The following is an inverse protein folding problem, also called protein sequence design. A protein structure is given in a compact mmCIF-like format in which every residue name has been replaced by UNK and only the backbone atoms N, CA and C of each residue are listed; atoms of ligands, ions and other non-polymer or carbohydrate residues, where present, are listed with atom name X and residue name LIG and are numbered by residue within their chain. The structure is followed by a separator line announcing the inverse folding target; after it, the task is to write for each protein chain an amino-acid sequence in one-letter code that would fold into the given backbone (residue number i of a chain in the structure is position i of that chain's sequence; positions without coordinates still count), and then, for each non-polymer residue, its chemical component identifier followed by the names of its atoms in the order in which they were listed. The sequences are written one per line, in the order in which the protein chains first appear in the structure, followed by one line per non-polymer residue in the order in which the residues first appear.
data_IF_800834339540
#
_entry.id   IF_800834339540
#
_cell.length_a   1.000
_cell.length_b   1.000
_cell.length_c   1.000
_cell.angle_alpha   90.00
_cell.angle_beta   90.00
_cell.angle_gamma   90.00
#
_symmetry.space_group_name_H-M   'P 1'
#
loop_
_entity.id
_entity.type
_entity.pdbx_description
1 polymer ?
#
# COMPACT_ATOMS: atom_id res chain seq x y z
N UNK A 1 6.81 59.16 -25.22
CA UNK A 1 6.79 57.45 -24.84
C UNK A 1 6.17 57.20 -23.71
N UNK A 2 4.85 56.45 -23.85
CA UNK A 2 4.07 55.93 -22.33
C UNK A 2 4.37 54.54 -22.59
N UNK A 3 5.23 54.24 -21.27
CA UNK A 3 5.28 53.15 -21.06
C UNK A 3 3.69 52.59 -20.42
N UNK A 4 3.16 51.36 -21.02
CA UNK A 4 2.02 51.33 -20.41
C UNK A 4 2.63 49.83 -19.33
N UNK A 5 2.44 50.20 -17.91
CA UNK A 5 2.72 48.71 -17.07
C UNK A 5 1.72 47.89 -17.75
N UNK A 6 1.85 46.63 -18.44
CA UNK A 6 1.68 45.40 -18.42
C UNK A 6 1.41 44.71 -16.79
N UNK A 7 0.57 45.15 -15.97
CA UNK A 7 -0.37 44.64 -15.50
C UNK A 7 0.18 43.06 -15.36
N UNK A 8 0.95 42.55 -14.94
CA UNK A 8 1.20 40.99 -14.83
C UNK A 8 0.35 40.50 -13.16
N UNK A 9 -0.73 40.98 -13.46
CA UNK A 9 -1.82 39.67 -13.09
C UNK A 9 -1.38 38.84 -11.91
N UNK A 10 -0.74 38.45 -11.05
CA UNK A 10 -0.13 36.76 -10.31
C UNK A 10 -1.01 36.53 -10.12
N UNK A 11 -2.00 35.48 -10.91
CA UNK A 11 -2.49 34.27 -10.22
C UNK A 11 -1.90 33.61 -9.52
N UNK A 12 -2.57 32.70 -8.86
CA UNK A 12 -2.17 31.71 -8.03
C UNK A 12 -2.09 30.39 -7.79
N UNK A 13 -1.61 29.37 -8.55
CA UNK A 13 -1.82 28.19 -9.11
C UNK A 13 -1.68 27.20 -7.99
N UNK A 14 -2.29 26.16 -7.58
CA UNK A 14 -2.85 25.21 -6.94
C UNK A 14 -1.96 24.32 -6.94
N UNK A 15 -1.49 23.41 -5.74
CA UNK A 15 -0.89 21.96 -6.23
C UNK A 15 -1.28 21.10 -6.68
N UNK A 16 -0.28 20.15 -7.17
CA UNK A 16 -1.06 19.01 -8.53
C UNK A 16 -1.54 18.48 -7.23
N UNK A 17 -2.05 17.13 -7.66
CA UNK A 17 -2.59 16.34 -6.82
C UNK A 17 -2.33 14.79 -7.64
N UNK A 18 -2.88 13.54 -6.82
CA UNK A 18 -2.29 12.39 -7.71
C UNK A 18 -3.67 11.26 -6.93
N UNK A 19 -5.17 11.32 -7.58
CA UNK A 19 -5.56 10.70 -7.62
C UNK A 19 -5.55 9.26 -7.15
N UNK A 20 -4.30 8.58 -7.61
CA UNK A 20 -4.08 7.37 -7.38
C UNK A 20 -3.47 6.67 -5.84
N UNK A 21 -3.00 8.08 -5.49
CA UNK A 21 -2.20 7.93 -4.03
C UNK A 21 -3.32 7.77 -2.95
N UNK A 22 -2.86 6.62 -2.09
CA UNK A 22 -3.23 6.51 -0.95
C UNK A 22 -2.49 6.46 0.82
N UNK A 23 -3.06 7.19 1.59
CA UNK A 23 -2.71 7.45 2.49
C UNK A 23 -1.26 8.14 2.68
N UNK A 24 -1.50 9.24 1.60
CA UNK A 24 -0.31 10.35 1.09
C UNK A 24 0.71 9.61 0.40
N UNK A 25 0.98 8.14 -0.08
CA UNK A 25 1.72 7.23 -0.25
C UNK A 25 1.62 6.94 -2.16
N UNK A 26 2.30 6.52 -2.92
CA UNK A 26 1.92 5.64 -4.16
C UNK A 26 3.01 4.08 -4.07
N UNK A 27 2.24 3.65 -4.31
CA UNK A 27 2.74 2.25 -4.75
C UNK A 27 3.09 1.44 -5.88
N UNK A 28 3.31 0.59 -5.60
CA UNK A 28 3.57 -0.28 -6.84
C UNK A 28 3.04 -0.67 -8.25
N UNK A 29 2.06 -0.59 -7.87
CA UNK A 29 0.46 -1.15 -9.01
C UNK A 29 0.47 0.82 -9.70
N UNK A 30 0.21 1.69 -8.76
CA UNK A 30 0.28 3.08 -8.90
C UNK A 30 1.46 3.73 -9.78
N UNK A 31 2.52 3.38 -9.61
CA UNK A 31 3.58 3.95 -9.84
C UNK A 31 3.78 3.11 -11.43
N UNK A 32 3.22 2.66 -12.08
CA UNK A 32 3.09 2.11 -13.02
C UNK A 32 2.39 2.95 -14.26
N UNK A 33 1.56 4.13 -14.22
CA UNK A 33 0.90 4.54 -14.99
C UNK A 33 0.89 5.67 -14.25
N UNK A 34 1.56 6.47 -13.18
CA UNK A 34 1.60 7.57 -12.64
C UNK A 34 0.98 8.41 -13.15
N UNK A 35 -0.24 9.37 -12.61
CA UNK A 35 -0.98 10.49 -13.53
C UNK A 35 -0.67 11.71 -12.20
N UNK A 36 -0.67 12.46 -12.74
CA UNK A 36 -0.66 14.28 -12.20
C UNK A 36 -1.35 15.11 -12.41
N UNK A 37 -2.69 15.53 -11.69
CA UNK A 37 -3.15 16.04 -12.02
C UNK A 37 -3.12 17.50 -11.43
N UNK A 38 -3.60 18.54 -12.63
CA UNK A 38 -3.65 19.74 -12.14
C UNK A 38 -5.07 20.11 -13.42
N UNK A 39 -4.99 20.94 -12.04
CA UNK A 39 -6.81 21.65 -11.75
C UNK A 39 -6.33 22.76 -12.67
N UNK A 40 -7.82 23.41 -13.33
CA UNK A 40 -7.39 24.90 -14.20
C UNK A 40 -7.13 25.89 -13.30
N UNK A 41 -6.96 26.65 -13.32
CA UNK A 41 -6.15 28.11 -13.78
C UNK A 41 -7.25 29.24 -13.49
N UNK A 42 -7.28 30.76 -12.85
CA UNK A 42 -7.62 31.60 -13.60
C UNK A 42 -6.73 32.31 -14.77
N UNK A 43 -7.61 32.73 -15.96
CA UNK A 43 -6.84 32.63 -17.41
C UNK A 43 -5.98 31.89 -17.85
N UNK A 44 -6.54 30.44 -17.71
CA UNK A 44 -5.91 29.20 -17.95
C UNK A 44 -6.14 29.59 -19.57
N UNK A 45 -5.23 29.56 -20.83
CA UNK A 45 -5.64 29.80 -21.96
C UNK A 45 -4.82 29.02 -22.92
N UNK A 46 -5.22 29.02 -24.00
CA UNK A 46 -4.72 28.00 -25.34
C UNK A 46 -2.91 28.25 -25.68
N UNK A 47 -2.23 27.80 -25.78
CA UNK A 47 -0.84 27.75 -25.74
C UNK A 47 0.29 27.94 -24.55
N UNK A 48 -0.59 28.17 -23.16
CA UNK A 48 0.04 28.14 -22.22
C UNK A 48 0.81 26.81 -22.24
N UNK A 49 1.94 26.48 -22.00
CA UNK A 49 3.01 25.48 -21.53
C UNK A 49 2.82 24.98 -19.96
N UNK A 50 2.36 23.66 -20.08
CA UNK A 50 2.74 23.20 -18.75
C UNK A 50 3.73 22.36 -18.30
N UNK A 51 4.89 22.44 -17.50
CA UNK A 51 6.22 21.66 -17.44
C UNK A 51 5.74 21.01 -15.78
N UNK A 52 6.14 19.65 -15.75
CA UNK A 52 5.93 19.02 -14.58
C UNK A 52 7.24 18.58 -14.14
N UNK A 53 7.59 18.76 -12.89
CA UNK A 53 8.62 18.63 -12.28
C UNK A 53 8.41 17.36 -10.66
N UNK A 54 9.51 16.43 -11.42
CA UNK A 54 9.02 14.93 -10.45
C UNK A 54 10.74 15.17 -9.94
N UNK A 55 10.70 15.30 -8.20
CA UNK A 55 11.80 15.49 -7.14
C UNK A 55 12.91 16.71 -7.81
N UNK A 56 12.65 17.78 -8.56
CA UNK A 56 13.01 18.56 -9.48
C UNK A 56 13.47 18.41 -10.54
N UNK A 57 13.62 16.79 -10.93
CA UNK A 57 13.83 16.84 -12.36
C UNK A 57 12.70 17.13 -13.47
N UNK A 58 12.54 17.65 -14.90
CA UNK A 58 11.50 17.65 -15.46
C UNK A 58 11.67 15.95 -16.29
N UNK A 59 10.11 15.62 -16.16
CA UNK A 59 9.45 14.58 -16.33
C UNK A 59 8.29 14.61 -17.26
N UNK A 60 7.93 15.80 -17.59
CA UNK A 60 6.63 15.89 -18.92
C UNK A 60 5.98 17.07 -18.86
N UNK A 61 5.84 17.27 -20.11
CA UNK A 61 5.17 18.97 -20.16
C UNK A 61 3.94 18.46 -21.24
N UNK A 62 2.79 19.47 -21.11
CA UNK A 62 1.78 19.44 -21.79
C UNK A 62 1.78 21.05 -22.25
N UNK A 63 1.44 21.28 -24.32
CA UNK A 63 1.21 22.31 -24.20
C UNK A 63 -0.47 22.76 -24.14
N UNK A 64 -0.65 23.91 -24.00
CA UNK A 64 -2.37 23.49 -23.82
C UNK A 64 -3.32 23.79 -25.17
N UNK A 65 -4.26 23.09 -26.02
CA UNK A 65 -5.04 23.54 -26.98
C UNK A 65 -6.19 24.03 -26.18
N UNK A 66 -7.43 24.80 -27.37
CA UNK A 66 -8.96 25.02 -26.68
C UNK A 66 -9.67 24.04 -26.15
N UNK A 67 -9.40 22.86 -26.44
CA UNK A 67 -10.15 21.80 -25.60
C UNK A 67 -9.52 21.66 -24.06
N UNK A 68 -8.15 22.07 -23.70
CA UNK A 68 -8.25 21.70 -22.20
C UNK A 68 -8.61 22.98 -21.00
N UNK A 69 -9.01 23.77 -22.22
CA UNK A 69 -9.54 24.92 -20.89
C UNK A 69 -10.78 24.89 -20.29
N UNK A 70 -10.48 25.43 -18.79
CA UNK A 70 -11.26 24.57 -18.06
C UNK A 70 -11.71 23.19 -17.68
N UNK A 71 -10.90 22.65 -17.75
CA UNK A 71 -10.62 21.40 -17.75
C UNK A 71 -9.27 20.86 -16.93
N UNK A 72 -9.17 19.51 -16.21
CA UNK A 72 -8.04 19.70 -15.36
C UNK A 72 -7.20 18.52 -16.11
N UNK A 73 -5.55 19.43 -16.80
CA UNK A 73 -4.58 18.75 -17.17
C UNK A 73 -4.09 17.51 -16.21
N UNK A 74 -3.83 16.76 -17.46
CA UNK A 74 -3.45 15.04 -17.30
C UNK A 74 -2.13 14.71 -17.81
N UNK A 75 -0.75 15.05 -16.73
CA UNK A 75 0.66 14.25 -17.38
C UNK A 75 1.03 13.19 -16.52
N UNK A 76 1.26 12.31 -17.22
CA UNK A 76 1.71 11.20 -16.90
C UNK A 76 3.51 11.06 -16.14
N UNK A 77 3.76 10.93 -15.12
CA UNK A 77 6.03 10.68 -14.79
C UNK A 77 6.23 9.51 -14.88
N UNK A 78 7.25 9.20 -15.92
CA UNK A 78 7.81 8.08 -16.25
C UNK A 78 8.39 7.17 -15.48
N UNK A 79 8.22 5.58 -15.28
CA UNK A 79 8.45 4.68 -14.05
C UNK A 79 10.18 5.36 -14.39
N UNK A 80 10.86 5.50 -15.53
CA UNK A 80 12.47 5.33 -14.74
C UNK A 80 13.00 7.04 -13.88
N UNK A 81 11.44 7.82 -13.21
CA UNK A 81 11.78 8.66 -12.82
C UNK A 81 11.16 8.79 -10.98
N UNK A 82 10.83 7.10 -10.78
CA UNK A 82 10.43 6.22 -9.97
C UNK A 82 10.91 5.67 -8.82
N UNK A 83 11.16 5.89 -7.68
CA UNK A 83 12.33 5.61 -6.90
C UNK A 83 11.78 5.63 -5.21
N UNK A 84 11.90 4.39 -4.75
CA UNK A 84 11.12 5.26 -3.20
C UNK A 84 11.68 5.59 -1.99
N UNK A 85 11.23 6.42 -1.51
CA UNK A 85 11.75 7.28 -0.95
C UNK A 85 10.31 8.77 -0.30
N UNK A 86 10.83 9.79 0.12
CA UNK A 86 10.20 10.98 0.13
C UNK A 86 10.29 11.90 -1.31
N UNK A 87 9.16 12.24 -2.02
CA UNK A 87 9.58 13.27 -3.44
C UNK A 87 8.72 14.11 -3.23
N UNK A 88 9.22 15.17 -4.16
CA UNK A 88 8.21 16.43 -4.31
C UNK A 88 7.94 16.45 -5.26
N UNK A 89 6.59 16.66 -6.04
CA UNK A 89 5.82 17.08 -7.53
C UNK A 89 5.49 18.47 -7.46
N UNK A 90 5.55 19.12 -8.37
CA UNK A 90 5.47 20.70 -8.61
C UNK A 90 5.30 20.98 -10.19
N UNK A 91 4.55 21.71 -10.85
CA UNK A 91 4.56 22.90 -12.44
C UNK A 91 5.05 23.70 -12.02
N UNK A 92 5.03 24.38 -13.39
CA UNK A 92 5.52 25.59 -13.89
C UNK A 92 3.93 25.78 -14.89
N UNK A 93 3.73 27.04 -14.84
CA UNK A 93 2.95 27.67 -16.12
C UNK A 93 3.92 28.59 -17.03
N UNK A 94 3.85 28.30 -18.25
CA UNK A 94 4.72 29.49 -18.85
C UNK A 94 3.67 30.07 -19.93
N UNK A 95 2.78 30.80 -19.73
CA UNK A 95 2.63 31.78 -20.94
C UNK A 95 3.15 32.37 -22.04
N UNK A 96 2.71 32.56 -23.09
CA UNK A 96 3.37 33.02 -24.19
C UNK A 96 3.94 34.75 -23.38
N UNK A 97 5.02 35.16 -23.62
CA UNK A 97 5.33 36.41 -23.89
C UNK A 97 5.93 36.88 -21.87
N UNK A 98 5.56 35.46 -21.45
CA UNK A 98 5.15 35.80 -19.56
C UNK A 98 6.45 35.07 -19.18
N UNK A 99 6.83 35.15 -17.98
CA UNK A 99 8.10 34.72 -17.26
C UNK A 99 7.28 33.29 -16.33
N UNK A 100 8.14 31.59 -16.35
CA UNK A 100 7.28 30.68 -15.95
C UNK A 100 6.62 30.86 -14.54
N UNK A 101 5.71 30.87 -14.11
CA UNK A 101 4.79 30.70 -12.78
C UNK A 101 4.85 29.31 -12.04
N UNK A 102 5.89 29.14 -11.13
CA UNK A 102 5.85 27.57 -10.33
C UNK A 102 4.43 27.82 -9.56
N UNK A 103 4.06 26.29 -9.07
CA UNK A 103 3.22 26.23 -8.72
C UNK A 103 3.72 25.98 -6.80
N UNK A 104 2.90 25.58 -5.62
CA UNK A 104 2.99 24.64 -5.05
C UNK A 104 3.19 23.24 -4.86
N UNK A 105 4.38 22.74 -4.78
CA UNK A 105 4.66 21.37 -4.57
C UNK A 105 3.83 20.73 -3.63
N UNK A 106 3.51 19.57 -4.14
CA UNK A 106 2.93 18.59 -3.71
C UNK A 106 4.31 17.40 -2.72
N UNK A 107 3.44 16.85 -1.36
CA UNK A 107 4.68 16.00 -1.18
C UNK A 107 4.32 14.38 -0.92
N UNK A 108 4.59 13.31 -1.41
CA UNK A 108 4.69 12.00 -0.98
C UNK A 108 5.33 11.06 -1.00
N UNK A 109 5.36 10.19 -0.38
CA UNK A 109 6.38 8.37 -0.51
C UNK A 109 5.80 8.28 -1.58
N UNK A 110 6.98 7.64 -2.60
CA UNK A 110 7.15 6.26 -3.03
C UNK A 110 7.39 5.25 -2.53
N UNK A 111 6.73 4.33 -2.41
CA UNK A 111 6.93 2.74 -2.10
C UNK A 111 6.76 1.80 -3.25
N UNK A 112 7.64 1.39 -3.40
CA UNK A 112 7.80 0.05 -5.06
C UNK A 112 7.77 -1.41 -4.53
N UNK A 113 8.77 -1.60 -3.32
CA UNK A 113 9.09 -2.19 -2.66
C UNK A 113 7.73 -3.41 -1.79
N UNK A 114 6.90 -4.09 -2.68
CA UNK A 114 5.86 -4.54 -1.81
C UNK A 114 6.23 -5.59 -0.49
N UNK A 115 5.11 -5.80 0.17
CA UNK A 115 5.59 -6.62 1.59
C UNK A 115 5.41 -8.46 0.69
N UNK A 116 6.43 -8.70 1.46
CA UNK A 116 6.47 -10.57 0.92
C UNK A 116 7.52 -10.48 -0.44
N UNK A 117 7.66 -8.80 -1.02
CA UNK A 117 8.67 -9.63 -1.91
C UNK A 117 7.99 -9.48 -3.47
N UNK A 118 8.81 -9.82 -4.40
CA UNK A 118 8.58 -10.18 -5.99
C UNK A 118 7.65 -11.68 -6.26
N UNK A 119 6.41 -11.45 -6.76
CA UNK A 119 5.90 -12.73 -6.47
C UNK A 119 6.76 -13.85 -7.68
N UNK A 120 6.55 -14.72 -7.22
CA UNK A 120 7.60 -16.04 -7.80
C UNK A 120 6.72 -16.66 -9.11
N UNK A 121 5.56 -16.67 -8.61
CA UNK A 121 4.34 -17.27 -10.12
C UNK A 121 3.26 -16.68 -9.76
N UNK A 122 3.24 -15.98 -10.84
CA UNK A 122 1.76 -14.95 -11.25
C UNK A 122 0.58 -15.44 -11.13
N UNK A 123 0.34 -16.49 -10.94
CA UNK A 123 -0.90 -17.83 -11.15
C UNK A 123 -0.84 -18.29 -10.05
N UNK A 124 -1.52 -17.47 -8.87
CA UNK A 124 -1.97 -17.60 -7.75
C UNK A 124 -2.38 -16.69 -6.78
N UNK A 125 -3.31 -16.57 -5.56
CA UNK A 125 -3.41 -15.34 -4.59
C UNK A 125 -2.67 -15.89 -3.54
N UNK A 126 -1.47 -16.84 -3.56
CA UNK A 126 -0.28 -17.34 -2.93
C UNK A 126 1.28 -16.32 -3.33
N UNK A 127 1.62 -15.57 -2.07
CA UNK A 127 2.94 -15.36 -2.05
C UNK A 127 4.35 -15.99 -1.27
N UNK A 128 4.77 -16.34 -2.12
CA UNK A 128 6.11 -17.53 -1.41
C UNK A 128 6.93 -16.78 -0.96
N UNK A 129 6.78 -15.42 -0.91
CA UNK A 129 7.87 -14.73 -0.35
C UNK A 129 6.95 -14.30 1.13
N UNK A 130 6.05 -14.70 1.32
CA UNK A 130 5.65 -14.99 2.77
C UNK A 130 5.74 -16.65 3.40
N UNK A 131 6.28 -15.95 4.55
CA UNK A 131 6.80 -17.54 5.32
C UNK A 131 4.88 -18.10 5.67
N UNK A 132 4.61 -19.39 5.50
CA UNK A 132 3.38 -19.98 6.46
C UNK A 132 3.38 -19.47 7.71
N UNK A 133 2.48 -19.53 8.31
CA UNK A 133 1.99 -19.02 9.87
C UNK A 133 2.70 -20.36 10.83
N UNK A 134 3.87 -20.38 11.54
CA UNK A 134 4.34 -21.05 12.48
C UNK A 134 4.13 -21.08 13.87
N UNK A 135 3.36 -22.76 14.48
CA UNK A 135 2.75 -22.86 15.57
C UNK A 135 3.87 -23.59 16.48
N UNK A 136 3.35 -23.49 17.81
CA UNK A 136 4.18 -24.47 18.67
C UNK A 136 4.93 -25.95 17.93
N UNK A 137 5.58 -26.70 18.13
CA UNK A 137 5.76 -28.44 17.79
C UNK A 137 4.45 -28.69 18.28
N UNK A 138 4.04 -28.60 19.32
CA UNK A 138 2.80 -29.88 19.74
C UNK A 138 1.49 -29.55 18.93
N UNK A 139 1.38 -28.01 18.66
CA UNK A 139 -0.04 -27.81 17.81
C UNK A 139 0.24 -28.61 16.44
N UNK A 140 1.63 -28.25 16.13
CA UNK A 140 1.75 -28.92 14.43
C UNK A 140 1.86 -29.82 14.91
N UNK A 141 2.25 -30.98 15.62
CA UNK A 141 2.14 -32.91 15.90
C UNK A 141 0.90 -33.00 15.95
N UNK A 142 0.28 -32.94 17.21
CA UNK A 142 -0.65 -33.18 17.73
C UNK A 142 -1.98 -32.20 17.17
N UNK A 143 -2.01 -31.14 16.64
CA UNK A 143 -2.89 -30.22 16.03
C UNK A 143 -3.87 -29.45 17.62
N UNK A 144 -4.82 -28.79 16.98
CA UNK A 144 -5.76 -27.92 18.15
C UNK A 144 -6.23 -28.85 19.24
N UNK A 145 -5.76 -29.15 20.53
CA UNK A 145 -6.54 -29.75 21.33
C UNK A 145 -7.34 -29.25 22.05
N UNK A 146 -7.86 -29.40 23.74
CA UNK A 146 -8.84 -29.07 23.48
C UNK A 146 -9.39 -27.67 25.29
N UNK A 147 -7.59 -27.82 25.39
CA UNK A 147 -7.14 -26.77 25.81
C UNK A 147 -7.33 -25.35 25.31
N UNK A 148 -6.66 -25.31 24.06
CA UNK A 148 -6.83 -24.40 23.15
C UNK A 148 -8.08 -24.17 23.13
N UNK A 149 -9.02 -24.36 23.20
CA UNK A 149 -10.59 -23.96 23.09
C UNK A 149 -10.78 -23.00 24.37
N UNK A 150 -9.78 -23.10 25.50
CA UNK A 150 -10.12 -22.29 26.57
C UNK A 150 -8.90 -21.42 26.85
N UNK A 151 -8.09 -21.61 26.45
CA UNK A 151 -6.68 -20.59 26.53
C UNK A 151 -6.71 -19.78 25.73
N UNK A 152 -6.71 -20.13 23.87
CA UNK A 152 -6.50 -19.88 22.83
C UNK A 152 -5.01 -20.62 22.27
N UNK A 153 -4.68 -19.58 21.98
CA UNK A 153 -3.20 -20.66 20.67
C UNK A 153 -2.05 -19.51 19.97
N UNK A 154 -0.88 -19.87 20.09
CA UNK A 154 0.07 -18.89 20.12
C UNK A 154 0.72 -18.89 18.59
N UNK A 155 0.41 -17.68 17.72
CA UNK A 155 1.14 -18.65 16.48
C UNK A 155 2.36 -17.55 16.15
N UNK A 156 3.18 -17.85 15.13
CA UNK A 156 4.33 -17.03 14.96
C UNK A 156 4.43 -16.56 13.33
N UNK A 157 4.27 -15.51 12.69
CA UNK A 157 4.42 -14.92 11.52
C UNK A 157 6.59 -14.31 11.60
N UNK A 158 7.01 -15.34 10.86
CA UNK A 158 8.37 -14.93 10.20
C UNK A 158 8.13 -13.09 9.70
N UNK A 159 9.65 -12.58 10.11
CA UNK A 159 9.88 -11.12 9.47
C UNK A 159 10.07 -11.72 7.89
N UNK A 160 9.24 -10.64 7.14
CA UNK A 160 9.44 -11.27 6.03
C UNK A 160 9.99 -9.66 4.36
N UNK A 161 10.24 -10.29 3.34
CA UNK A 161 10.52 -8.98 2.71
C UNK A 161 10.14 -7.94 2.52
N UNK A 162 11.02 -6.70 2.85
CA UNK A 162 10.11 -5.29 2.92
C UNK A 162 9.00 -5.37 3.89
N UNK A 163 9.27 -5.56 5.02
CA UNK A 163 8.60 -5.51 6.21
C UNK A 163 8.74 -3.77 6.42
N UNK A 164 8.36 -3.27 7.29
CA UNK A 164 8.09 -1.78 7.91
C UNK A 164 7.34 -1.32 8.52
N UNK A 165 7.71 -0.33 8.64
CA UNK A 165 6.34 0.15 10.13
C UNK A 165 5.39 0.56 9.14
N UNK A 166 3.99 0.73 10.35
CA UNK A 166 2.59 0.55 9.65
C UNK A 166 2.01 0.04 8.92
N UNK A 167 2.78 -1.14 8.24
CA UNK A 167 2.16 -2.68 8.04
C UNK A 167 1.20 -2.68 8.97
N UNK A 168 -0.09 -3.40 8.06
CA UNK A 168 -1.09 -3.70 8.58
C UNK A 168 -1.24 -5.04 8.38
N UNK A 169 -1.29 -6.46 9.05
CA UNK A 169 -1.58 -7.78 9.00
C UNK A 169 -3.02 -8.36 9.27
N UNK A 170 -3.62 -8.80 8.18
CA UNK A 170 -4.30 -9.66 8.57
C UNK A 170 -4.06 -10.78 8.61
N UNK A 171 -4.82 -11.32 9.55
CA UNK A 171 -5.02 -12.97 9.58
C UNK A 171 -6.08 -13.66 9.18
N UNK A 172 -6.08 -14.51 8.28
CA UNK A 172 -7.46 -15.50 7.91
C UNK A 172 -7.36 -16.75 9.03
N UNK A 173 -7.89 -17.20 9.57
CA UNK A 173 -8.22 -18.35 10.69
C UNK A 173 -9.31 -19.09 10.14
N UNK A 174 -9.74 -19.79 8.94
CA UNK A 174 -10.73 -20.30 8.39
C UNK A 174 -11.61 -19.35 7.80
N UNK A 175 -12.34 -19.42 7.98
CA UNK A 175 -13.36 -18.36 7.21
C UNK A 175 -12.91 -17.26 8.05
N UNK A 176 -12.70 -17.07 9.27
CA UNK A 176 -13.00 -15.93 10.37
C UNK A 176 -11.44 -14.77 10.00
N UNK A 177 -12.06 -13.50 10.65
CA UNK A 177 -10.55 -12.75 10.01
C UNK A 177 -10.44 -11.85 11.11
N UNK A 178 -8.77 -11.32 11.53
CA UNK A 178 -8.28 -10.82 12.71
C UNK A 178 -7.63 -10.39 12.05
N UNK A 179 -7.55 -9.01 12.26
CA UNK A 179 -7.06 -7.88 12.32
C UNK A 179 -5.59 -7.42 12.89
N UNK A 180 -4.57 -7.12 12.91
CA UNK A 180 -3.94 -6.92 14.33
C UNK A 180 -3.07 -5.51 14.10
N UNK A 181 -2.81 -4.99 15.04
CA UNK A 181 -2.03 -3.34 15.10
C UNK A 181 -1.37 -3.24 13.94
N UNK A 182 -1.09 -2.06 13.91
CA UNK A 182 0.15 -1.85 12.80
C UNK A 182 1.29 -2.35 13.77
N UNK A 183 1.85 -2.69 12.85
CA UNK A 183 3.47 -2.15 12.97
C UNK A 183 4.29 -1.39 13.60
N UNK A 184 5.07 -1.53 14.59
CA UNK A 184 5.94 -0.28 14.77
C UNK A 184 7.00 -0.03 14.41
N UNK A 185 8.04 0.25 14.41
CA UNK A 185 9.29 0.36 14.26
C UNK A 185 10.11 -0.96 14.58
N UNK A 186 9.92 -0.96 15.58
CA UNK A 186 10.60 -1.92 16.44
C UNK A 186 10.42 -3.29 16.21
N UNK A 187 9.12 -3.66 15.89
CA UNK A 187 8.74 -5.04 14.92
C UNK A 187 9.40 -5.00 14.00
N UNK A 188 10.24 -4.34 13.09
CA UNK A 188 10.59 -4.45 11.89
C UNK A 188 12.09 -4.95 11.78
N UNK A 189 11.56 -6.83 10.99
CA UNK A 189 12.92 -7.53 11.38
C UNK A 189 12.99 -8.23 12.20
N UNK A 190 12.00 -8.67 12.70
CA UNK A 190 11.72 -9.10 13.98
C UNK A 190 9.99 -10.07 13.69
N UNK A 191 10.41 -11.57 14.17
CA UNK A 191 9.38 -12.35 14.29
C UNK A 191 7.54 -11.61 15.20
N UNK A 192 6.85 -12.00 14.63
CA UNK A 192 5.47 -11.20 15.14
C UNK A 192 5.10 -12.17 15.74
N UNK A 193 4.62 -11.96 16.97
CA UNK A 193 4.02 -13.34 17.75
C UNK A 193 2.67 -13.25 17.86
N UNK A 194 1.57 -13.78 17.90
CA UNK A 194 0.16 -13.60 17.60
C UNK A 194 -0.45 -14.38 18.19
N UNK A 195 -1.45 -13.49 19.35
CA UNK A 195 -2.39 -14.52 20.53
C UNK A 195 -3.65 -14.27 19.94
N UNK A 196 -4.18 -15.93 19.66
CA UNK A 196 -5.14 -16.18 18.68
C UNK A 196 -6.84 -16.32 20.34
N UNK A 197 -7.05 -15.62 20.09
CA UNK A 197 -8.14 -15.64 21.46
C UNK A 197 -9.03 -16.95 21.38
N UNK A 198 -8.89 -17.58 22.54
CA UNK A 198 -9.77 -18.58 23.14
C UNK A 198 -11.42 -18.80 22.47
N UNK A 199 -11.83 -17.62 22.02
CA UNK A 199 -13.26 -16.97 21.71
C UNK A 199 -13.11 -17.57 19.90
N UNK A 200 -12.37 -17.03 19.54
CA UNK A 200 -12.03 -17.51 18.01
C UNK A 200 -11.59 -18.74 17.65
N UNK A 201 -10.88 -19.67 18.25
CA UNK A 201 -10.46 -21.05 18.38
C UNK A 201 -11.91 -21.40 18.74
N UNK A 202 -12.87 -21.43 19.19
CA UNK A 202 -14.12 -22.22 19.58
C UNK A 202 -15.36 -21.62 18.10
N UNK A 203 -15.18 -20.70 18.06
CA UNK A 203 -16.17 -20.34 16.16
C UNK A 203 -15.22 -21.24 15.25
N UNK A 204 -14.47 -21.45 15.17
CA UNK A 204 -13.56 -22.54 14.05
C UNK A 204 -14.57 -23.84 14.60
N UNK A 205 -14.78 -24.14 15.26
CA UNK A 205 -15.48 -25.80 15.29
C UNK A 205 -14.91 -26.80 15.01
N UNK A 206 -15.46 -27.75 14.51
CA UNK A 206 -15.05 -29.16 14.60
C UNK A 206 -14.77 -29.23 12.63
N UNK A 207 -14.19 -27.95 11.99
CA UNK A 207 -13.33 -28.36 10.89
C UNK A 207 -12.18 -29.16 10.99
N UNK A 208 -11.85 -30.23 10.01
CA UNK A 208 -10.80 -31.27 10.40
C UNK A 208 -9.48 -30.55 9.78
N UNK A 209 -9.62 -29.43 9.35
CA UNK A 209 -9.02 -28.76 8.44
C UNK A 209 -8.79 -27.86 8.41
N UNK A 210 -8.64 -27.10 9.54
CA UNK A 210 -8.20 -25.19 9.50
C UNK A 210 -7.55 -24.63 8.68
N UNK A 211 -7.47 -24.16 8.12
CA UNK A 211 -6.69 -23.69 7.18
C UNK A 211 -6.31 -21.51 7.79
N UNK A 212 -4.89 -21.71 7.62
CA UNK A 212 -4.28 -20.21 8.37
C UNK A 212 -3.61 -19.94 7.52
N UNK A 213 -3.64 -18.42 7.24
CA UNK A 213 -2.80 -17.65 6.54
C UNK A 213 -2.71 -15.73 7.37
N UNK A 214 -1.98 -15.29 6.44
CA UNK A 214 -2.02 -13.84 6.51
C UNK A 214 -1.92 -12.79 5.61
N UNK A 215 -1.89 -12.20 5.21
CA UNK A 215 -1.97 -10.82 4.31
C UNK A 215 -1.17 -9.85 4.71
N UNK A 216 -0.70 -8.95 3.83
CA UNK A 216 -0.08 -7.45 4.76
C UNK A 216 -0.49 -6.70 3.38
N UNK A 217 -1.03 -5.31 3.77
CA UNK A 217 -1.19 -4.07 3.55
C UNK A 217 0.21 -3.10 3.88
N UNK A 218 0.87 -2.19 3.21
CA UNK A 218 1.61 -1.11 3.90
C UNK A 218 0.91 -0.03 3.71
N UNK A 219 1.69 1.12 4.57
CA UNK A 219 1.76 2.16 4.68
C UNK A 219 0.71 3.18 2.87
N UNK A 220 1.77 2.79 1.97
CA UNK A 220 1.10 3.22 0.62
C UNK A 220 0.22 2.15 0.08
N UNK A 221 -0.76 1.23 0.35
CA UNK A 221 -1.55 0.44 0.01
C UNK A 221 -0.99 -1.01 -1.10
N UNK A 222 0.34 -1.05 -1.19
CA UNK A 222 0.68 -2.51 -1.46
C UNK A 222 0.13 -3.11 -0.89
N UNK A 223 -0.51 -4.18 -1.23
CA UNK A 223 -0.51 -6.30 -1.29
C UNK A 223 0.03 -6.53 -1.30
N UNK A 224 0.55 -7.60 0.05
CA UNK A 224 1.54 -8.59 -0.32
C UNK A 224 0.95 -10.01 -1.11
N UNK A 225 -0.55 -9.97 -1.20
CA UNK A 225 -1.07 -11.32 -1.04
C UNK A 225 -1.33 -12.27 -0.09
N UNK A 226 -2.00 -13.39 -0.21
CA UNK A 226 -2.07 -14.10 0.85
C UNK A 226 -0.53 -14.78 1.08
N UNK A 227 -0.17 -15.39 2.32
CA UNK A 227 0.69 -16.07 2.85
C UNK A 227 0.61 -17.72 2.12
N UNK A 228 1.39 -18.87 1.80
CA UNK A 228 1.18 -19.77 1.69
C UNK A 228 0.39 -20.42 2.82
N UNK A 229 -0.58 -21.10 3.12
CA UNK A 229 -1.89 -21.34 3.47
C UNK A 229 -0.94 -22.61 5.07
N UNK A 230 -1.33 -22.80 5.41
CA UNK A 230 -0.87 -23.80 6.61
C UNK A 230 -2.07 -24.74 7.23
N UNK A 231 -2.30 -25.75 7.03
CA UNK A 231 -3.51 -26.61 7.61
C UNK A 231 -3.21 -27.11 8.87
N UNK A 232 -3.90 -27.07 9.54
CA UNK A 232 -4.03 -27.57 11.50
C UNK A 232 -5.08 -28.42 11.49
N UNK A 233 -4.98 -29.28 12.02
CA UNK A 233 -5.83 -30.41 12.36
C UNK A 233 -6.23 -29.70 13.67
N UNK A 234 -7.90 -30.17 13.63
CA UNK A 234 -8.80 -29.83 15.04
C UNK A 234 -9.32 -30.94 15.45
N UNK A 235 -8.66 -31.51 17.04
CA UNK A 235 -9.00 -32.56 17.48
C UNK A 235 -9.88 -32.32 18.74
N UNK A 236 -10.86 -32.11 18.37
CA UNK A 236 -12.34 -32.05 19.86
C UNK A 236 -12.25 -33.81 20.64
N UNK A 237 -11.64 -34.67 19.86
CA UNK A 237 -11.96 -35.94 20.64
C UNK A 237 -11.12 -35.90 22.38
N UNK A 238 -12.58 -35.60 23.21
CA UNK A 238 -12.01 -35.79 24.54
C UNK A 238 -12.34 -37.37 24.56
N UNK A 239 -10.88 -37.97 24.74
CA UNK A 239 -10.94 -39.78 24.44
C UNK A 239 -11.61 -40.30 26.24
N UNK A 240 -12.99 -40.07 26.05
CA UNK A 240 -13.66 -40.80 26.76
C UNK A 240 -13.54 -42.23 27.63
N UNK A 241 -12.19 -42.50 27.97
CA UNK A 241 -11.87 -43.54 28.32
C UNK A 241 -12.04 -44.18 29.54
N UNK A 242 -12.99 -45.01 29.89
CA UNK A 242 -13.27 -46.33 30.22
C UNK A 242 -14.40 -46.77 30.25
N UNK A 243 -14.87 -47.66 29.43
CA UNK A 243 -16.24 -48.61 29.99
C UNK A 243 -14.57 -50.03 30.25
N UNK A 244 -14.88 -49.79 31.95
CA UNK A 244 -14.87 -51.55 31.99
C UNK A 244 -16.02 -51.91 33.23
#
# INVERSE_FOLDING_TARGET
MIHTPVMTQSFKLMAPYLPQSNKHGIGALAAADLQVHIDPWPEMDCGDLIELFWGGCYAASKLLSESDIGHTSVLHVPESFLRSGKVKTYYRVTKIGSEPIKSPGAKLWVKLETPGGQLVSGEGDENQGLAPVTFTESVMHDGLTARHFDEGVQLTLDAYPNMDAYDEITLRWGDLRLDLPPLTQDDVGRPIVVEIPAELVRETGDDPHLEVSYCVIDRVGNNSRWAPARLIKVSTDVTDGAEV
#
